data_IF_554905642412
#
_entry.id   IF_554905642412
#
_cell.length_a   1.000
_cell.length_b   1.000
_cell.length_c   1.000
_cell.angle_alpha   90.00
_cell.angle_beta   90.00
_cell.angle_gamma   90.00
#
_symmetry.space_group_name_H-M   'P 1'
#
loop_
_entity.id
_entity.type
_entity.pdbx_description
1 polymer ?
#
# COMPACT_ATOMS: atom_id res chain seq x y z
N UNK A 1 -21.46 -25.88 -4.32
CA UNK A 1 -21.18 -25.02 -5.29
C UNK A 1 -22.52 -23.93 -5.47
N UNK A 2 -22.19 -22.86 -5.23
CA UNK A 2 -23.07 -22.00 -5.28
C UNK A 2 -23.26 -20.96 -6.21
N UNK A 3 -23.70 -21.30 -7.47
CA UNK A 3 -23.72 -20.83 -8.70
C UNK A 3 -24.20 -19.24 -8.45
N UNK A 4 -23.43 -18.53 -8.14
CA UNK A 4 -23.66 -16.86 -8.69
C UNK A 4 -23.91 -17.30 -9.99
N UNK A 5 -25.74 -16.68 -10.22
CA UNK A 5 -26.25 -16.07 -11.41
C UNK A 5 -24.78 -15.01 -12.66
N UNK A 6 -24.54 -15.30 -13.62
CA UNK A 6 -23.72 -14.84 -14.05
C UNK A 6 -24.67 -13.20 -14.47
N UNK A 7 -24.34 -12.28 -14.01
CA UNK A 7 -25.07 -11.34 -14.13
C UNK A 7 -25.11 -10.80 -15.94
N UNK A 8 -25.96 -10.73 -16.26
CA UNK A 8 -26.71 -10.61 -17.35
C UNK A 8 -26.15 -9.48 -18.22
N UNK A 9 -25.21 -9.21 -19.52
CA UNK A 9 -25.20 -8.16 -20.39
C UNK A 9 -26.63 -7.48 -20.69
N UNK A 10 -26.54 -5.99 -20.94
CA UNK A 10 -27.65 -5.50 -21.30
C UNK A 10 -28.07 -6.41 -23.30
N UNK A 11 -28.60 -6.44 -23.39
CA UNK A 11 -28.88 -6.42 -24.75
C UNK A 11 -28.20 -5.63 -25.82
N UNK A 12 -27.52 -4.54 -25.64
CA UNK A 12 -27.20 -3.56 -26.11
C UNK A 12 -25.26 -3.64 -26.22
N UNK A 13 -25.06 -4.37 -24.76
CA UNK A 13 -23.81 -4.78 -24.41
C UNK A 13 -23.00 -4.82 -25.18
N UNK A 14 -21.59 -4.42 -25.89
CA UNK A 14 -20.63 -5.27 -26.57
C UNK A 14 -19.42 -4.70 -26.21
N UNK A 15 -18.35 -5.70 -26.33
CA UNK A 15 -16.73 -4.95 -26.06
C UNK A 15 -16.37 -3.75 -26.47
N UNK A 16 -16.02 -2.79 -25.37
CA UNK A 16 -15.39 -1.53 -25.89
C UNK A 16 -16.16 -0.33 -25.39
N UNK A 17 -18.27 -1.16 -25.40
CA UNK A 17 -19.55 -0.09 -24.77
C UNK A 17 -20.04 -0.85 -23.56
N UNK A 18 -19.71 -1.66 -22.86
CA UNK A 18 -20.05 -1.95 -21.90
C UNK A 18 -19.76 -0.71 -20.66
N UNK A 19 -20.98 -0.54 -19.84
CA UNK A 19 -21.54 0.30 -18.82
C UNK A 19 -20.59 -0.06 -17.72
N UNK A 20 -20.52 1.62 -17.12
CA UNK A 20 -19.66 1.16 -15.82
C UNK A 20 -20.51 0.13 -14.67
N UNK A 21 -21.71 -0.27 -14.43
CA UNK A 21 -22.45 -0.99 -13.86
C UNK A 21 -21.61 -2.49 -14.39
N UNK A 22 -21.81 -2.79 -15.83
CA UNK A 22 -21.78 -4.80 -16.29
C UNK A 22 -20.26 -4.51 -15.85
N UNK A 23 -19.33 -3.78 -15.74
CA UNK A 23 -17.92 -3.24 -15.38
C UNK A 23 -17.50 -3.66 -14.22
N UNK A 24 -18.17 -2.65 -13.44
CA UNK A 24 -18.09 -2.76 -12.48
C UNK A 24 -18.47 -4.24 -11.54
N UNK A 25 -19.48 -4.63 -11.79
CA UNK A 25 -20.36 -5.89 -11.88
C UNK A 25 -19.24 -7.04 -11.71
N UNK A 26 -18.34 -7.39 -13.06
CA UNK A 26 -17.20 -8.38 -13.69
C UNK A 26 -16.08 -7.62 -12.37
N UNK A 27 -15.77 -6.80 -12.07
CA UNK A 27 -14.70 -6.43 -11.00
C UNK A 27 -14.66 -7.08 -9.87
N UNK A 28 -16.02 -6.91 -9.54
CA UNK A 28 -16.59 -7.50 -8.16
C UNK A 28 -16.91 -8.94 -8.09
N UNK A 29 -17.26 -9.85 -9.16
CA UNK A 29 -17.46 -11.39 -9.35
C UNK A 29 -16.11 -11.46 -9.59
N UNK A 30 -14.80 -10.82 -9.84
CA UNK A 30 -13.18 -11.14 -10.20
C UNK A 30 -13.03 -11.13 -8.59
N UNK A 31 -13.40 -10.19 -7.73
CA UNK A 31 -12.55 -10.18 -6.49
C UNK A 31 -13.33 -10.66 -5.50
N UNK A 32 -14.74 -11.20 -5.38
CA UNK A 32 -14.99 -11.98 -5.07
C UNK A 32 -14.75 -13.76 -5.12
N UNK A 33 -14.13 -13.90 -6.37
CA UNK A 33 -13.62 -15.06 -6.74
C UNK A 33 -12.22 -15.11 -5.71
N UNK A 34 -11.43 -14.14 -5.71
CA UNK A 34 -9.73 -13.74 -5.51
C UNK A 34 -10.45 -14.48 -3.84
N UNK A 35 -11.37 -13.72 -3.05
CA UNK A 35 -11.42 -13.68 -1.75
C UNK A 35 -12.28 -15.17 -1.33
N UNK A 36 -12.77 -15.90 -1.92
CA UNK A 36 -12.72 -17.36 -2.15
C UNK A 36 -12.25 -18.07 -1.94
N UNK A 37 -10.93 -17.40 -2.99
CA UNK A 37 -9.45 -18.65 -3.27
C UNK A 37 -8.97 -18.58 -1.94
N UNK A 38 -9.20 -17.53 -1.06
CA UNK A 38 -8.09 -17.41 -0.12
C UNK A 38 -8.57 -17.86 1.57
N UNK A 39 -9.78 -18.12 1.06
CA UNK A 39 -10.36 -18.73 2.69
C UNK A 39 -10.32 -20.23 2.62
N UNK A 40 -10.56 -21.14 1.80
CA UNK A 40 -9.65 -22.77 1.68
C UNK A 40 -8.24 -22.38 2.42
N UNK A 41 -8.00 -23.88 3.25
CA UNK A 41 -6.53 -23.42 3.94
C UNK A 41 -5.88 -24.28 2.86
N UNK A 42 -6.15 -25.21 2.29
CA UNK A 42 -5.41 -25.62 1.12
C UNK A 42 -5.00 -25.01 0.03
N UNK A 43 -5.18 -24.00 -0.22
CA UNK A 43 -5.28 -22.92 -1.53
C UNK A 43 -3.92 -21.97 -0.69
N UNK A 44 -2.86 -22.69 -1.70
CA UNK A 44 -1.60 -21.93 -1.54
C UNK A 44 -1.84 -20.27 -1.07
N UNK A 45 -0.84 -20.02 -1.36
CA UNK A 45 -0.45 -18.59 -2.21
C UNK A 45 -0.41 -18.44 -3.56
N UNK A 46 -1.27 -17.17 -4.25
CA UNK A 46 -1.49 -17.10 -5.82
C UNK A 46 -0.20 -17.44 -6.58
N UNK A 47 0.15 -18.78 -7.26
CA UNK A 47 1.37 -18.91 -8.02
C UNK A 47 1.48 -17.66 -8.97
N UNK A 48 2.53 -17.36 -9.65
CA UNK A 48 3.17 -16.20 -10.24
C UNK A 48 2.09 -16.48 -11.94
N UNK A 49 1.59 -17.14 -11.94
CA UNK A 49 1.19 -17.45 -13.50
C UNK A 49 -0.45 -17.38 -13.16
N UNK A 50 -1.26 -17.43 -12.05
CA UNK A 50 -2.32 -17.07 -11.42
C UNK A 50 -2.38 -15.62 -11.23
N UNK A 51 -1.46 -15.17 -10.91
CA UNK A 51 -1.37 -13.52 -10.94
C UNK A 51 -1.78 -12.61 -12.02
N UNK A 52 -0.94 -13.21 -13.10
CA UNK A 52 -0.57 -12.63 -14.08
C UNK A 52 -2.23 -13.26 -15.31
N UNK A 53 -3.01 -13.96 -14.75
CA UNK A 53 -4.14 -14.42 -15.45
C UNK A 53 -5.43 -13.13 -14.80
N UNK A 54 -5.20 -13.32 -13.32
CA UNK A 54 -5.87 -12.24 -13.13
C UNK A 54 -6.07 -10.76 -13.55
N UNK A 55 -4.93 -10.52 -13.16
CA UNK A 55 -3.92 -8.91 -13.94
C UNK A 55 -4.58 -9.09 -15.27
N UNK A 56 -4.59 -10.39 -16.23
CA UNK A 56 -5.03 -9.94 -17.79
C UNK A 56 -6.76 -9.61 -17.91
N UNK A 57 -7.18 -10.61 -17.19
CA UNK A 57 -8.62 -10.46 -16.65
C UNK A 57 -9.27 -9.08 -16.94
N UNK A 58 -8.61 -8.90 -15.30
CA UNK A 58 -9.07 -7.06 -15.24
C UNK A 58 -8.73 -6.21 -16.20
N UNK A 59 -7.20 -6.40 -16.54
CA UNK A 59 -7.03 -5.23 -17.98
C UNK A 59 -8.03 -5.72 -19.20
N UNK A 60 -8.60 -6.74 -19.44
CA UNK A 60 -9.54 -7.35 -20.31
C UNK A 60 -10.99 -6.52 -19.93
N UNK A 61 -11.24 -6.75 -19.13
CA UNK A 61 -12.62 -6.14 -18.62
C UNK A 61 -12.64 -4.05 -18.96
N UNK A 62 -11.30 -3.76 -17.91
CA UNK A 62 -11.32 -1.98 -18.22
C UNK A 62 -11.48 -1.99 -19.64
N UNK A 63 -10.27 -2.60 -20.24
CA UNK A 63 -10.21 -2.20 -22.04
C UNK A 63 -11.56 -2.47 -22.95
N UNK A 64 -12.53 -3.01 -22.29
CA UNK A 64 -13.97 -3.58 -22.82
C UNK A 64 -14.74 -2.44 -22.48
N UNK A 65 -14.70 -1.58 -21.81
CA UNK A 65 -15.79 -0.73 -21.23
C UNK A 65 -15.66 0.48 -22.13
N UNK A 66 -16.59 1.05 -21.80
CA UNK A 66 -17.15 2.78 -22.73
C UNK A 66 -15.92 3.45 -22.63
N UNK A 67 -15.87 4.25 -23.70
CA UNK A 67 -14.86 5.25 -23.78
C UNK A 67 -14.07 6.31 -22.66
N UNK A 68 -15.63 6.58 -21.96
CA UNK A 68 -15.21 7.53 -20.81
C UNK A 68 -14.63 6.99 -19.67
N UNK A 69 -15.20 5.41 -19.21
CA UNK A 69 -14.48 4.29 -17.99
C UNK A 69 -12.90 4.49 -18.52
N UNK A 70 -12.46 4.64 -19.72
CA UNK A 70 -11.24 5.01 -20.06
C UNK A 70 -10.63 5.71 -19.84
N UNK A 71 -10.80 7.00 -20.33
CA UNK A 71 -10.34 7.21 -21.40
C UNK A 71 -10.70 9.13 -20.55
N UNK A 72 -10.21 9.62 -19.35
CA UNK A 72 -10.42 11.12 -19.34
C UNK A 72 -10.87 12.00 -20.12
N UNK A 73 -10.34 12.54 -20.93
CA UNK A 73 -10.77 13.34 -22.10
C UNK A 73 -12.28 12.93 -22.45
N UNK A 74 -13.22 11.59 -22.83
CA UNK A 74 -13.54 11.14 -22.80
C UNK A 74 -15.00 11.21 -21.85
N UNK A 75 -14.24 11.89 -20.88
CA UNK A 75 -15.58 11.73 -19.41
C UNK A 75 -16.24 13.30 -20.32
N UNK A 76 -17.79 13.72 -20.62
CA UNK A 76 -18.62 14.93 -20.66
C UNK A 76 -19.51 15.64 -19.37
N UNK A 77 -19.53 14.49 -18.39
CA UNK A 77 -20.88 14.70 -17.45
C UNK A 77 -19.91 14.63 -15.60
N UNK A 78 -20.33 15.17 -15.11
CA UNK A 78 -20.27 14.79 -13.40
C UNK A 78 -19.96 13.55 -13.45
N UNK A 79 -20.86 12.61 -13.80
CA UNK A 79 -21.30 11.49 -13.34
C UNK A 79 -19.83 10.28 -13.94
N UNK A 80 -19.98 10.85 -15.51
CA UNK A 80 -18.91 9.88 -16.11
C UNK A 80 -17.67 9.87 -15.29
N UNK A 81 -17.19 10.82 -14.87
CA UNK A 81 -16.32 11.45 -13.95
C UNK A 81 -15.82 10.80 -13.22
N UNK A 82 -17.69 10.32 -12.39
CA UNK A 82 -17.23 9.69 -11.12
C UNK A 82 -17.10 8.20 -10.96
N UNK A 83 -18.03 7.66 -11.97
CA UNK A 83 -17.78 6.38 -12.62
C UNK A 83 -16.44 5.83 -12.88
N UNK A 84 -15.74 6.54 -13.30
CA UNK A 84 -14.37 6.61 -14.08
C UNK A 84 -13.24 6.17 -13.42
N UNK A 85 -13.32 7.30 -12.31
CA UNK A 85 -12.63 7.49 -11.21
C UNK A 85 -12.83 6.30 -9.89
N UNK A 86 -14.30 6.67 -9.36
CA UNK A 86 -14.52 4.56 -8.99
C UNK A 86 -14.31 3.38 -9.49
N UNK A 87 -14.67 2.99 -11.24
CA UNK A 87 -13.96 2.35 -11.82
C UNK A 87 -12.24 2.45 -11.33
N UNK A 88 -11.86 3.02 -11.40
CA UNK A 88 -10.33 3.01 -11.24
C UNK A 88 -9.45 2.63 -10.22
N UNK A 89 -10.81 3.54 -9.26
CA UNK A 89 -10.19 2.75 -7.82
C UNK A 89 -10.46 1.48 -7.49
N UNK A 90 -11.29 1.09 -7.68
CA UNK A 90 -11.97 -0.27 -7.14
C UNK A 90 -10.93 -1.30 -7.93
N UNK A 91 -10.80 -1.25 -9.50
CA UNK A 91 -9.87 -1.93 -9.81
C UNK A 91 -8.41 -1.87 -9.83
N UNK A 92 -7.88 -0.76 -9.72
CA UNK A 92 -6.26 -0.73 -8.93
C UNK A 92 -6.10 -1.43 -7.87
N UNK A 93 -6.88 -1.29 -6.77
CA UNK A 93 -7.12 -1.83 -5.34
C UNK A 93 -6.96 -3.26 -5.52
N UNK A 94 -8.04 -3.91 -6.60
CA UNK A 94 -7.68 -5.11 -6.62
C UNK A 94 -6.46 -5.92 -6.78
N UNK A 95 -5.78 -4.61 -7.78
CA UNK A 95 -4.82 -5.59 -8.62
C UNK A 95 -3.61 -5.40 -7.61
N UNK A 96 -3.63 -4.16 -6.64
CA UNK A 96 -2.66 -4.32 -5.35
C UNK A 96 -2.95 -5.43 -4.48
N UNK A 97 -3.95 -5.84 -4.44
CA UNK A 97 -4.39 -7.19 -3.27
C UNK A 97 -3.55 -8.03 -3.93
N UNK A 98 -4.00 -8.65 -5.40
CA UNK A 98 -3.41 -9.72 -6.17
C UNK A 98 -2.16 -9.61 -6.28
N UNK A 99 -1.44 -8.68 -6.35
CA UNK A 99 -0.07 -8.33 -6.38
C UNK A 99 0.90 -8.41 -4.84
N UNK A 100 0.37 -8.58 -3.60
CA UNK A 100 1.02 -8.33 -2.37
C UNK A 100 1.48 -9.04 -1.73
N UNK A 101 1.49 -10.71 -2.74
CA UNK A 101 2.66 -11.49 -1.87
C UNK A 101 3.88 -11.21 -2.43
N UNK A 102 4.25 -10.36 -3.33
CA UNK A 102 5.03 -9.82 -3.51
C UNK A 102 5.93 -8.26 -2.59
N UNK A 103 5.40 -8.07 -1.81
CA UNK A 103 5.92 -7.01 -0.51
C UNK A 103 6.42 -8.15 0.58
N UNK A 104 5.65 -9.41 0.08
CA UNK A 104 6.32 -10.25 1.22
C UNK A 104 8.19 -10.40 0.97
N UNK A 105 8.87 -10.60 1.78
CA UNK A 105 10.54 -11.17 1.94
C UNK A 105 10.33 -12.20 1.86
N UNK A 106 9.26 -13.33 2.12
CA UNK A 106 9.51 -14.57 2.50
C UNK A 106 8.51 -15.52 1.75
N UNK A 107 7.89 -14.52 0.43
CA UNK A 107 7.24 -14.92 -1.04
C UNK A 107 7.96 -15.96 -1.40
N UNK A 108 7.21 -16.95 -2.15
CA UNK A 108 7.65 -18.21 -2.79
C UNK A 108 8.12 -18.05 -4.25
N UNK A 109 8.22 -16.42 -4.33
CA UNK A 109 8.26 -16.29 -5.60
C UNK A 109 9.82 -15.75 -6.17
N UNK A 110 10.51 -16.28 -6.90
CA UNK A 110 11.95 -16.21 -7.49
C UNK A 110 11.81 -14.30 -7.91
N UNK A 111 13.33 -13.91 -7.29
CA UNK A 111 13.93 -12.75 -7.39
C UNK A 111 13.47 -11.74 -8.64
N UNK A 112 13.51 -12.18 -9.71
CA UNK A 112 12.79 -11.25 -10.90
C UNK A 112 11.50 -11.41 -10.97
N UNK A 113 11.28 -12.34 -10.89
CA UNK A 113 9.49 -11.93 -10.41
C UNK A 113 8.63 -11.61 -9.37
N UNK A 114 9.45 -11.54 -8.67
CA UNK A 114 8.84 -10.72 -7.36
C UNK A 114 9.37 -9.38 -7.72
N UNK A 115 10.15 -8.50 -8.31
CA UNK A 115 10.43 -7.36 -8.58
C UNK A 115 9.64 -6.78 -9.74
N UNK A 116 9.19 -7.70 -10.43
CA UNK A 116 8.05 -7.41 -11.68
C UNK A 116 6.94 -6.91 -11.22
N UNK A 117 6.21 -7.74 -9.73
CA UNK A 117 5.19 -7.88 -9.47
C UNK A 117 4.80 -6.97 -8.51
N UNK A 118 5.81 -6.72 -7.64
CA UNK A 118 6.28 -5.82 -6.74
C UNK A 118 6.36 -4.08 -7.34
N UNK A 119 6.69 -4.03 -8.61
CA UNK A 119 6.67 -2.58 -9.31
C UNK A 119 5.14 -2.52 -9.79
N UNK A 120 4.05 -3.92 -10.33
CA UNK A 120 2.67 -3.88 -10.27
C UNK A 120 1.87 -3.63 -8.97
N UNK A 121 2.51 -3.51 -8.10
CA UNK A 121 2.23 -3.86 -6.90
C UNK A 121 2.16 -2.20 -6.58
N UNK A 122 3.14 -1.31 -6.17
CA UNK A 122 3.21 -0.29 -6.06
C UNK A 122 3.07 0.70 -6.98
N UNK A 123 2.67 0.51 -8.32
CA UNK A 123 2.28 1.30 -9.78
C UNK A 123 0.54 1.03 -8.96
N UNK A 124 -0.11 0.03 -8.60
CA UNK A 124 -1.51 0.02 -8.33
C UNK A 124 -1.88 0.77 -7.11
N UNK A 125 -1.41 0.39 -5.93
CA UNK A 125 -1.57 1.48 -4.66
C UNK A 125 -1.14 3.09 -4.95
N UNK A 126 -0.20 3.22 -5.58
CA UNK A 126 -0.54 4.87 -6.23
C UNK A 126 -1.27 5.09 -6.82
N UNK A 127 -1.96 4.31 -8.04
CA UNK A 127 -3.10 4.51 -8.78
C UNK A 127 -4.44 4.85 -8.27
N UNK A 128 -4.40 3.97 -6.94
CA UNK A 128 -6.10 3.77 -5.85
C UNK A 128 -5.68 4.72 -5.08
N UNK A 129 -4.98 5.74 -4.40
CA UNK A 129 -4.53 6.67 -3.77
C UNK A 129 -4.83 7.78 -4.67
N UNK A 130 -4.52 8.00 -5.84
CA UNK A 130 -4.61 8.71 -6.87
C UNK A 130 -6.26 9.07 -7.39
N UNK A 131 -6.57 7.62 -7.94
CA UNK A 131 -8.34 7.69 -8.04
C UNK A 131 -8.79 8.53 -6.99
N UNK A 132 -8.44 8.05 -5.44
CA UNK A 132 -9.82 8.69 -4.35
C UNK A 132 -9.25 10.42 -4.32
N UNK A 133 -8.52 10.75 -4.40
CA UNK A 133 -7.74 12.06 -4.30
C UNK A 133 -8.58 13.16 -6.01
N UNK A 134 -8.55 12.45 -6.77
CA UNK A 134 -9.11 12.70 -7.62
C UNK A 134 -10.95 12.63 -7.45
N UNK A 135 -11.17 11.41 -6.74
CA UNK A 135 -12.99 11.80 -6.38
C UNK A 135 -13.11 12.83 -5.72
N UNK A 136 -12.62 12.86 -4.46
CA UNK A 136 -12.75 14.01 -4.08
C UNK A 136 -12.75 15.15 -4.49
N UNK A 137 -11.38 15.94 -5.45
CA UNK A 137 -11.61 17.03 -5.88
C UNK A 137 -12.42 17.27 -7.02
N UNK A 138 -12.84 16.17 -7.76
CA UNK A 138 -14.41 16.23 -8.58
C UNK A 138 -15.80 16.77 -7.49
N UNK A 139 -15.80 15.54 -6.57
CA UNK A 139 -16.71 15.86 -5.55
C UNK A 139 -16.62 15.44 -4.29
N UNK A 140 -16.49 16.24 -3.30
CA UNK A 140 -16.08 15.69 -1.61
C UNK A 140 -17.21 15.08 -1.29
N UNK A 141 -18.45 14.90 -1.94
CA UNK A 141 -19.25 14.71 -1.43
C UNK A 141 -19.40 12.71 -1.64
N UNK A 142 -18.72 12.33 -2.52
CA UNK A 142 -18.72 10.83 -3.26
C UNK A 142 -17.17 10.27 -2.58
N UNK A 143 -16.96 10.92 -2.27
CA UNK A 143 -15.46 10.24 -1.63
C UNK A 143 -15.81 10.12 -0.17
N UNK A 144 -17.02 10.26 0.26
CA UNK A 144 -17.62 9.93 1.70
C UNK A 144 -17.63 8.50 1.76
N UNK A 145 -17.40 7.79 0.58
CA UNK A 145 -17.91 5.98 0.81
C UNK A 145 -16.42 5.48 1.78
N UNK A 146 -17.19 4.93 2.68
CA UNK A 146 -16.44 4.59 3.41
C UNK A 146 -15.57 3.56 2.78
N UNK A 147 -15.83 2.80 2.03
CA UNK A 147 -15.07 1.69 1.00
C UNK A 147 -13.99 2.10 0.29
N UNK A 148 -14.52 3.51 -0.22
CA UNK A 148 -13.24 4.14 -1.00
C UNK A 148 -12.47 4.56 -0.14
N UNK A 149 -12.52 5.43 0.99
CA UNK A 149 -11.85 5.77 1.99
C UNK A 149 -10.98 4.58 2.62
N UNK A 150 -11.35 3.32 3.15
CA UNK A 150 -10.63 2.10 4.15
C UNK A 150 -9.42 1.78 2.80
N UNK A 151 -10.46 1.65 1.79
CA UNK A 151 -9.30 1.34 0.64
C UNK A 151 -7.49 2.02 0.23
N UNK A 152 -8.15 3.18 0.04
CA UNK A 152 -7.25 4.34 0.20
C UNK A 152 -5.71 4.54 0.94
N UNK A 153 -6.78 4.28 2.20
CA UNK A 153 -6.16 4.31 3.31
C UNK A 153 -4.72 3.35 3.94
N UNK A 154 -5.54 1.91 3.34
CA UNK A 154 -5.17 0.81 3.64
C UNK A 154 -4.25 0.99 2.40
N UNK A 155 -3.97 1.19 1.28
CA UNK A 155 -2.88 1.09 -0.10
C UNK A 155 -1.74 2.42 0.07
N UNK A 156 -2.42 3.65 1.34
CA UNK A 156 -1.18 4.52 1.52
C UNK A 156 -0.20 4.04 2.72
N UNK A 157 -0.49 3.07 3.51
CA UNK A 157 0.17 2.32 4.85
C UNK A 157 0.74 1.80 4.15
N UNK A 158 0.24 0.68 3.04
CA UNK A 158 1.11 -0.56 1.70
C UNK A 158 2.42 0.19 1.63
N UNK A 159 2.04 1.59 0.82
CA UNK A 159 2.66 2.15 -0.22
C UNK A 159 4.41 2.90 0.54
N UNK A 160 4.08 3.86 1.94
CA UNK A 160 5.03 4.11 2.68
C UNK A 160 5.79 3.48 3.23
N UNK A 161 5.42 2.07 3.63
CA UNK A 161 6.51 1.03 3.83
C UNK A 161 7.66 0.49 2.88
N UNK A 162 7.23 0.89 1.51
CA UNK A 162 7.43 -0.39 0.35
C UNK A 162 7.72 1.08 -0.66
N UNK A 163 7.52 2.14 -0.66
CA UNK A 163 8.10 3.15 -1.83
C UNK A 163 8.34 4.68 -0.73
N UNK A 164 9.62 5.15 -0.81
CA UNK A 164 10.51 6.35 -0.31
C UNK A 164 10.41 7.45 -1.59
N UNK A 165 10.10 7.08 -2.10
CA UNK A 165 10.20 8.11 -3.96
C UNK A 165 9.35 9.68 -3.04
N UNK A 166 10.13 10.59 -3.41
CA UNK A 166 9.32 12.66 -3.48
C UNK A 166 8.10 12.28 -4.43
N UNK A 167 7.76 11.44 -5.06
CA UNK A 167 6.23 11.49 -5.72
C UNK A 167 5.56 10.47 -4.67
N UNK A 168 5.88 9.71 -4.34
CA UNK A 168 4.74 9.03 -2.69
C UNK A 168 4.39 9.57 -1.83
N UNK A 169 5.36 10.57 -1.65
CA UNK A 169 5.24 11.36 -0.43
C UNK A 169 4.42 12.60 -0.76
N UNK A 170 4.45 13.28 -1.95
CA UNK A 170 3.59 14.49 -2.35
C UNK A 170 1.83 13.87 -2.31
N UNK A 171 2.44 12.71 -3.36
CA UNK A 171 0.52 11.95 -3.20
C UNK A 171 0.02 11.94 -1.94
N UNK A 172 0.81 10.70 -0.47
CA UNK A 172 0.54 11.11 0.37
C UNK A 172 -0.17 12.57 0.83
N UNK A 173 0.73 13.73 0.78
CA UNK A 173 0.41 15.19 1.33
C UNK A 173 -1.06 15.58 0.68
N UNK A 174 -1.28 15.39 -0.35
CA UNK A 174 -2.50 15.07 -1.15
C UNK A 174 -3.79 14.45 0.17
N UNK A 175 -3.45 13.35 -0.26
CA UNK A 175 -4.38 12.36 0.32
C UNK A 175 -4.76 12.69 1.92
N UNK A 176 -3.67 13.17 3.01
CA UNK A 176 -4.11 14.11 4.27
C UNK A 176 -4.85 15.16 4.21
N UNK A 177 -4.71 16.27 2.88
CA UNK A 177 -5.79 17.22 2.92
C UNK A 177 -7.11 16.70 2.79
N UNK A 178 -7.05 15.87 2.06
CA UNK A 178 -8.69 14.60 1.98
C UNK A 178 -9.26 14.32 3.19
N UNK A 179 -8.30 13.16 4.31
CA UNK A 179 -8.54 12.89 5.59
C UNK A 179 -8.97 14.22 6.19
N UNK A 180 -8.10 14.98 6.16
CA UNK A 180 -8.34 16.23 7.67
C UNK A 180 -10.01 16.65 6.99
N UNK A 181 -9.89 17.17 5.93
CA UNK A 181 -11.29 17.58 5.32
C UNK A 181 -12.23 17.09 5.57
N UNK A 182 -12.28 15.53 5.13
CA UNK A 182 -13.32 14.42 6.62
C UNK A 182 -13.74 14.38 7.62
N UNK A 183 -12.27 14.77 8.13
CA UNK A 183 -12.12 14.71 9.69
C UNK A 183 -12.98 16.01 10.20
N UNK A 184 -12.93 16.94 9.64
CA UNK A 184 -13.09 18.15 10.09
C UNK A 184 -14.22 18.89 9.44
N UNK A 185 -15.14 18.18 8.32
CA UNK A 185 -16.41 18.07 7.97
C UNK A 185 -17.74 18.82 9.11
N UNK A 186 -17.75 18.09 10.01
CA UNK A 186 -19.14 18.27 10.64
C UNK A 186 -18.62 19.72 11.33
N UNK A 187 -17.59 20.23 11.70
CA UNK A 187 -17.26 21.73 12.73
C UNK A 187 -16.85 21.22 14.02
N UNK A 188 -16.37 22.23 14.81
CA UNK A 188 -16.40 22.13 16.01
C UNK A 188 -17.32 21.42 16.83
N UNK A 189 -18.21 20.76 16.18
CA UNK A 189 -19.45 19.63 16.83
C UNK A 189 -18.70 18.94 17.68
N UNK A 190 -18.74 19.34 19.45
CA UNK A 190 -18.14 18.67 20.81
C UNK A 190 -17.65 17.49 20.16
N UNK A 191 -16.52 16.99 20.86
CA UNK A 191 -15.45 15.99 21.04
C UNK A 191 -16.47 14.77 21.31
N UNK A 192 -17.01 15.43 22.13
CA UNK A 192 -18.06 13.80 22.75
C UNK A 192 -19.49 13.37 21.40
N UNK A 193 -19.32 13.87 20.39
CA UNK A 193 -20.22 13.62 19.76
C UNK A 193 -20.00 13.15 18.58
N UNK A 194 -18.82 12.80 18.27
CA UNK A 194 -18.10 12.38 16.78
C UNK A 194 -18.03 11.02 16.63
N UNK A 195 -18.69 11.12 15.61
CA UNK A 195 -19.17 9.16 14.94
C UNK A 195 -17.55 8.28 14.98
N UNK A 196 -17.76 7.26 15.31
CA UNK A 196 -16.69 6.00 15.30
C UNK A 196 -15.65 5.92 14.59
N UNK A 197 -16.35 6.54 13.06
CA UNK A 197 -15.72 6.34 11.78
C UNK A 197 -14.69 7.25 11.40
N UNK A 198 -15.38 8.85 11.74
CA UNK A 198 -14.45 9.66 12.05
C UNK A 198 -13.49 9.66 13.16
N UNK A 199 -13.22 9.04 14.48
CA UNK A 199 -12.18 8.87 15.41
C UNK A 199 -11.57 7.99 14.66
N UNK A 200 -11.73 6.61 13.83
CA UNK A 200 -10.83 5.87 13.32
C UNK A 200 -10.06 6.80 12.01
N UNK A 201 -10.81 7.78 10.97
CA UNK A 201 -10.46 8.35 10.50
C UNK A 201 -9.32 9.48 11.14
N UNK A 202 -9.05 9.98 11.92
CA UNK A 202 -7.84 11.47 13.17
C UNK A 202 -7.12 10.61 13.25
N UNK A 203 -7.52 8.98 14.02
CA UNK A 203 -6.18 7.95 13.92
C UNK A 203 -5.74 7.76 13.14
N UNK A 204 -5.63 7.37 11.69
CA UNK A 204 -5.60 6.94 10.30
C UNK A 204 -4.51 8.16 9.98
N UNK A 205 -4.99 9.53 9.94
CA UNK A 205 -4.40 10.45 9.58
C UNK A 205 -3.25 10.90 10.27
N UNK A 206 -3.16 10.66 11.91
CA UNK A 206 -2.22 11.15 12.64
C UNK A 206 -0.90 9.76 13.11
N UNK A 207 -1.60 8.58 11.93
CA UNK A 207 -0.76 7.71 11.82
C UNK A 207 0.42 7.92 10.81
N UNK A 208 -0.35 7.86 10.01
CA UNK A 208 0.37 8.88 8.65
C UNK A 208 0.87 9.99 8.46
N UNK A 209 1.32 10.95 9.87
CA UNK A 209 1.98 12.40 10.01
C UNK A 209 3.05 11.75 10.69
N UNK A 210 2.88 10.68 11.46
CA UNK A 210 3.95 10.28 12.59
C UNK A 210 5.03 9.40 11.71
N UNK A 211 4.40 8.67 10.49
CA UNK A 211 4.79 8.21 9.89
C UNK A 211 6.14 8.85 9.02
N UNK A 212 5.27 10.17 8.37
CA UNK A 212 6.01 11.22 7.38
C UNK A 212 7.86 11.92 8.45
N UNK A 213 7.21 12.20 9.74
CA UNK A 213 8.03 12.82 10.49
C UNK A 213 9.29 11.95 10.66
N UNK A 214 8.93 10.68 10.97
CA UNK A 214 9.94 9.55 11.45
C UNK A 214 11.36 9.81 9.48
N UNK A 215 10.69 9.51 8.58
CA UNK A 215 11.27 9.57 7.54
C UNK A 215 12.12 10.91 7.21
N UNK A 216 11.21 11.99 7.37
CA UNK A 216 11.83 12.93 7.43
C UNK A 216 13.24 13.32 8.35
N UNK A 217 12.92 12.51 9.56
CA UNK A 217 14.64 12.15 10.60
C UNK A 217 15.37 11.54 10.08
N UNK A 218 15.09 10.75 9.69
CA UNK A 218 16.13 9.51 8.70
C UNK A 218 16.98 10.53 7.59
N UNK A 219 16.25 11.07 6.57
CA UNK A 219 17.34 11.97 5.85
C UNK A 219 18.72 12.47 6.56
N UNK A 220 19.51 12.48 6.02
CA UNK A 220 20.95 13.21 6.87
C UNK A 220 21.04 14.49 6.32
N UNK A 221 21.15 15.59 7.37
CA UNK A 221 21.55 16.74 6.65
C UNK A 221 22.70 16.24 5.34
N UNK A 222 22.82 17.29 4.91
CA UNK A 222 23.60 17.54 3.56
C UNK A 222 25.30 18.14 4.09
N UNK A 223 25.86 17.50 4.55
CA UNK A 223 27.40 17.82 4.84
C UNK A 223 27.85 18.93 4.48
N UNK A 224 28.21 20.01 5.31
CA UNK A 224 28.83 21.25 4.22
C UNK A 224 29.73 20.78 3.91
N UNK A 225 29.99 21.43 2.11
CA UNK A 225 30.97 21.38 1.27
C UNK A 225 32.70 22.16 2.37
N UNK A 226 33.36 21.29 2.31
CA UNK A 226 35.13 21.48 2.49
C UNK A 226 35.84 21.54 1.02
N UNK A 227 35.80 22.67 0.32
CA UNK A 227 37.02 22.98 -0.19
C UNK A 227 37.89 22.73 0.10
N UNK A 228 39.54 22.11 -0.18
CA UNK A 228 39.88 22.66 -1.70
C UNK A 228 40.57 21.24 -1.55
N UNK A 229 41.61 20.58 -2.28
CA UNK A 229 42.97 20.15 -2.35
C UNK A 229 44.08 20.01 -2.41
N UNK A 230 45.31 19.76 -1.89
CA UNK A 230 46.60 19.17 -2.54
C UNK A 230 46.92 18.33 -1.99
N UNK A 231 48.26 17.36 -3.43
CA UNK A 231 48.66 16.52 -3.73
C UNK A 231 49.90 16.50 -3.01
N UNK A 232 50.94 14.92 -2.93
CA UNK A 232 52.24 14.68 -3.29
C UNK A 232 52.70 14.17 -1.70
N UNK A 233 53.21 13.48 -0.99
CA UNK A 233 54.08 12.17 -2.09
C UNK A 233 54.25 10.89 -1.12
N UNK A 234 54.86 10.27 -1.41
CA UNK A 234 54.60 8.89 -0.45
C UNK A 234 56.06 8.07 -0.27
N UNK A 235 56.23 7.79 1.10
CA UNK A 235 57.35 6.97 1.57
C UNK A 235 57.46 6.35 2.64
N UNK A 236 57.35 4.88 2.29
CA UNK A 236 58.26 3.54 2.86
C UNK A 236 58.25 3.05 3.96
N UNK A 237 57.54 1.41 4.23
CA UNK A 237 57.68 0.97 5.02
C UNK A 237 58.98 0.36 6.06
N UNK A 238 58.84 0.29 7.30
CA UNK A 238 58.83 -1.52 7.49
C UNK A 238 58.48 -1.61 8.54
N UNK A 239 58.01 -3.01 8.54
CA UNK A 239 57.40 -3.71 10.12
C UNK A 239 58.58 -4.57 10.73
N UNK A 240 58.49 -5.60 11.29
CA UNK A 240 57.96 -5.62 13.01
C UNK A 240 59.32 -5.59 13.59
N UNK A 241 58.74 -5.86 15.38
CA UNK A 241 58.69 -7.46 15.83
C UNK A 241 57.49 -7.78 16.87
N UNK A 242 56.96 -8.98 16.87
CA UNK A 242 56.20 -9.35 18.06
C UNK A 242 56.81 -9.47 19.67
N UNK A 243 55.90 -9.81 20.61
CA UNK A 243 56.08 -10.00 21.77
C UNK A 243 54.93 -10.70 22.42
N UNK A 244 54.43 -12.27 22.96
CA UNK A 244 53.86 -12.61 23.31
C UNK A 244 53.79 -11.97 24.72
N UNK A 245 52.46 -12.16 25.81
CA UNK A 245 51.93 -12.85 26.82
C UNK A 245 50.96 -12.33 27.79
N UNK A 246 49.72 -13.47 28.00
CA UNK A 246 48.66 -13.74 28.57
C UNK A 246 49.17 -13.91 30.13
N UNK A 247 48.38 -13.76 30.89
CA UNK A 247 46.97 -13.08 31.47
C UNK A 247 47.57 -12.69 32.93
N UNK A 248 46.33 -11.45 33.03
CA UNK A 248 45.73 -11.20 34.78
C UNK A 248 44.18 -10.79 34.88
N UNK A 249 43.37 -11.15 35.26
CA UNK A 249 42.20 -10.49 35.80
C UNK A 249 42.48 -9.37 36.91
N UNK A 250 41.84 -8.07 36.90
CA UNK A 250 40.74 -7.88 37.91
C UNK A 250 39.36 -7.52 37.60
N UNK A 251 38.26 -7.60 38.52
CA UNK A 251 37.10 -7.74 38.47
C UNK A 251 35.97 -6.65 38.01
N UNK A 252 34.77 -6.19 37.65
CA UNK A 252 33.83 -5.42 37.65
C UNK A 252 33.68 -4.12 37.09
N UNK A 253 33.00 -4.00 35.84
CA UNK A 253 31.70 -3.50 35.19
C UNK A 253 30.29 -3.79 34.94
N UNK A 254 29.62 -3.43 35.70
CA UNK A 254 27.98 -4.15 34.99
C UNK A 254 27.86 -2.93 33.61
N UNK A 255 27.38 -3.91 32.71
CA UNK A 255 26.71 -3.03 31.49
C UNK A 255 25.52 -3.79 31.27
N UNK A 256 24.80 -3.56 31.25
CA UNK A 256 23.15 -3.87 30.48
C UNK A 256 22.57 -3.83 28.93
N UNK A 257 23.71 -4.32 28.37
CA UNK A 257 22.99 -4.55 27.02
C UNK A 257 21.70 -5.25 27.14
N UNK A 258 20.47 -4.52 26.81
CA UNK A 258 19.17 -4.78 26.28
C UNK A 258 19.63 -5.33 24.93
N UNK A 259 18.71 -5.99 23.96
CA UNK A 259 18.56 -6.38 22.63
C UNK A 259 17.68 -5.37 21.78
N UNK A 260 18.43 -4.68 21.02
CA UNK A 260 17.90 -3.79 19.84
C UNK A 260 16.45 -3.81 19.96
N UNK A 261 15.62 -2.92 19.75
CA UNK A 261 14.38 -2.61 19.66
C UNK A 261 13.99 -2.98 18.03
N UNK A 262 13.74 -4.29 17.69
CA UNK A 262 13.41 -4.89 16.42
C UNK A 262 11.57 -4.68 16.59
N UNK A 263 11.30 -4.27 17.42
CA UNK A 263 9.51 -4.72 18.34
C UNK A 263 8.62 -3.35 17.97
N UNK A 264 8.40 -2.17 17.27
CA UNK A 264 7.57 -1.50 17.04
C UNK A 264 7.08 -1.33 15.74
N UNK A 265 7.71 -1.89 14.51
CA UNK A 265 6.74 -1.47 13.27
C UNK A 265 5.64 -3.01 12.69
N UNK A 266 6.50 -3.72 13.28
CA UNK A 266 5.08 -5.15 13.31
C UNK A 266 4.00 -5.49 14.65
N UNK A 267 4.25 -4.20 15.40
CA UNK A 267 3.02 -4.21 16.31
C UNK A 267 2.21 -3.11 15.36
N UNK A 268 2.50 -2.49 14.95
CA UNK A 268 1.49 -1.31 14.83
C UNK A 268 0.78 -1.64 13.24
N UNK A 269 1.69 -3.03 12.11
CA UNK A 269 0.64 -3.03 10.96
C UNK A 269 -0.20 -4.71 11.68
N UNK A 270 0.17 -5.60 12.78
CA UNK A 270 -1.09 -6.23 13.43
C UNK A 270 -2.12 -5.35 13.79
N UNK A 271 -1.71 -4.02 14.33
CA UNK A 271 -3.23 -3.93 14.92
C UNK A 271 -4.07 -3.03 13.63
N UNK A 272 -3.51 -2.38 12.60
CA UNK A 272 -4.26 -2.21 11.54
C UNK A 272 -4.71 -4.02 10.92
N UNK A 273 -4.27 -4.61 10.49
CA UNK A 273 -4.91 -6.18 10.50
C UNK A 273 -6.04 -6.89 11.13
N UNK A 274 -6.08 -6.52 12.28
CA UNK A 274 -7.38 -6.90 12.93
C UNK A 274 -8.45 -6.15 12.74
N UNK A 275 -8.39 -4.56 12.34
CA UNK A 275 -9.33 -4.01 11.63
C UNK A 275 -10.09 -4.04 10.00
N UNK A 276 -9.09 -5.01 9.40
CA UNK A 276 -9.36 -4.83 7.65
C UNK A 276 -9.40 -6.46 7.65
N UNK A 277 -9.78 -7.02 8.68
CA UNK A 277 -9.94 -8.83 8.26
C UNK A 277 -8.95 -9.35 7.68
N UNK A 278 -7.53 -8.79 7.57
CA UNK A 278 -6.46 -9.63 6.95
C UNK A 278 -6.02 -10.72 8.28
N UNK A 279 -6.00 -12.11 7.53
CA UNK A 279 -5.59 -13.37 8.35
C UNK A 279 -4.01 -12.36 8.93
N UNK A 280 -4.01 -13.00 10.64
CA UNK A 280 -2.92 -12.30 10.87
C UNK A 280 -1.83 -13.45 11.07
N UNK A 281 -0.48 -13.00 10.32
CA UNK A 281 0.56 -13.57 10.57
C UNK A 281 1.56 -14.40 11.38
N UNK A 282 1.20 -14.55 12.03
CA UNK A 282 1.54 -15.35 13.62
C UNK A 282 1.19 -16.46 13.12
N UNK A 283 2.00 -17.37 12.70
CA UNK A 283 2.34 -19.09 12.41
C UNK A 283 2.61 -19.44 13.91
N UNK A 284 1.85 -19.42 14.81
CA UNK A 284 2.10 -20.41 15.66
C UNK A 284 1.33 -22.12 15.65
N UNK A 285 1.71 -22.93 15.05
CA UNK A 285 0.92 -24.13 15.14
C UNK A 285 0.37 -24.48 16.77
N UNK A 286 -1.02 -24.98 16.61
CA UNK A 286 -0.92 -25.68 17.97
C UNK A 286 -0.41 -27.22 17.85
N UNK A 287 0.74 -27.24 18.93
CA UNK A 287 0.91 -28.30 19.85
C UNK A 287 -0.69 -29.52 19.95
N UNK A 288 -0.66 -30.24 19.82
CA UNK A 288 -1.38 -31.20 20.53
C UNK A 288 -2.03 -32.22 19.81
#
# INVERSE_FOLDING_TARGET
MVSQPEIPFDRKSMPGHRTYFETLCRVVSLALEVLRSRMYPETQEPRYHEIREYKQRIQRMLAEATPHLRHRDQCRTLAEHLERTELRLHSSYLLSVLCRVSLDRHSHLDEQRRALIREECISSLISTIDAFVELHEINSHCSRSWISLQRSIASAFLLVVNDDSPQTWELIDRLEKVLADHVYADGDAEHNNRTDSAKHLSSSLRALREIRETFRARKPVPSMTISEPTTYSPLILPSPPSIDTTPSLPPNMVTAGGPMEDWNMRNILGRVSDVMLFPSMSGTSPVA
#
